data_IF_436039500332
#
_entry.id   IF_436039500332
#
_cell.length_a   1.000
_cell.length_b   1.000
_cell.length_c   1.000
_cell.angle_alpha   90.00
_cell.angle_beta   90.00
_cell.angle_gamma   90.00
#
_symmetry.space_group_name_H-M   'P 1'
#
loop_
_entity.id
_entity.type
_entity.pdbx_description
1 polymer ?
#
# COMPACT_ATOMS: atom_id res chain seq x y z
N UNK A 1 -27.28 -21.82 -37.18
CA UNK A 1 -26.67 -20.16 -36.28
C UNK A 1 -25.56 -20.65 -35.44
N UNK A 2 -24.57 -20.15 -35.33
CA UNK A 2 -23.66 -21.03 -34.76
C UNK A 2 -23.09 -19.60 -33.35
N UNK A 3 -22.73 -19.42 -32.30
CA UNK A 3 -22.88 -18.54 -31.34
C UNK A 3 -21.20 -18.80 -31.05
N UNK A 4 -20.47 -17.89 -31.21
CA UNK A 4 -18.88 -17.87 -30.72
C UNK A 4 -18.90 -18.16 -29.34
N UNK A 5 -17.83 -18.67 -28.89
CA UNK A 5 -17.13 -19.05 -27.55
C UNK A 5 -16.25 -18.04 -27.26
N UNK A 6 -16.62 -16.92 -26.35
CA UNK A 6 -15.39 -16.38 -25.49
C UNK A 6 -14.69 -16.71 -24.82
N UNK A 7 -13.59 -17.43 -25.26
CA UNK A 7 -12.79 -17.79 -24.63
C UNK A 7 -11.43 -16.61 -23.51
N UNK A 8 -12.02 -16.39 -22.47
CA UNK A 8 -11.70 -15.96 -21.02
C UNK A 8 -10.07 -16.01 -21.10
N UNK A 9 -9.49 -15.44 -21.62
CA UNK A 9 -8.07 -14.88 -21.31
C UNK A 9 -7.78 -14.65 -19.55
N UNK A 10 -7.32 -15.71 -19.29
CA UNK A 10 -6.98 -15.36 -17.44
C UNK A 10 -5.13 -14.75 -17.62
N UNK A 11 -5.31 -13.68 -17.03
CA UNK A 11 -4.13 -12.69 -16.51
C UNK A 11 -3.55 -13.55 -15.76
N UNK A 12 -2.46 -14.00 -15.92
CA UNK A 12 -1.78 -14.92 -14.78
C UNK A 12 -0.94 -13.86 -13.96
N UNK A 13 -1.21 -13.94 -12.67
CA UNK A 13 -0.26 -13.88 -11.70
C UNK A 13 0.91 -14.25 -11.32
N UNK A 14 2.08 -13.54 -11.93
CA UNK A 14 3.35 -14.60 -11.80
C UNK A 14 3.82 -13.93 -10.23
N UNK A 15 3.67 -15.33 -9.73
CA UNK A 15 4.27 -15.63 -8.55
C UNK A 15 5.78 -16.21 -8.48
N UNK A 16 6.36 -14.91 -7.88
CA UNK A 16 8.00 -14.81 -7.48
C UNK A 16 7.91 -15.87 -6.20
N UNK A 17 8.18 -17.49 -6.21
CA UNK A 17 8.94 -17.77 -5.50
C UNK A 17 10.62 -17.97 -5.40
N UNK A 18 10.31 -17.36 -4.77
CA UNK A 18 12.21 -16.92 -4.20
C UNK A 18 12.76 -18.28 -3.24
N UNK A 19 13.53 -19.44 -3.90
CA UNK A 19 14.13 -20.86 -3.08
C UNK A 19 14.83 -20.16 -2.41
N UNK A 20 15.50 -20.12 -0.77
CA UNK A 20 16.33 -20.29 -0.33
C UNK A 20 17.48 -21.34 -0.65
N UNK A 21 18.69 -21.05 -1.25
CA UNK A 21 19.94 -22.20 -1.29
C UNK A 21 20.64 -22.21 0.20
N UNK A 22 20.65 -23.43 0.43
CA UNK A 22 20.99 -23.83 1.62
C UNK A 22 22.63 -24.50 1.10
N UNK A 23 23.50 -23.36 2.08
CA UNK A 23 25.08 -24.19 1.81
C UNK A 23 25.73 -24.35 3.07
N UNK A 24 25.38 -25.92 2.70
CA UNK A 24 26.32 -26.51 3.78
C UNK A 24 27.69 -25.90 3.90
N UNK A 25 28.55 -25.76 5.33
CA UNK A 25 29.67 -25.59 5.44
C UNK A 25 30.24 -26.37 6.75
N UNK A 26 31.32 -27.36 6.41
CA UNK A 26 31.42 -28.26 7.68
C UNK A 26 32.11 -27.64 8.35
N UNK A 27 31.73 -27.85 9.65
CA UNK A 27 33.10 -26.97 10.81
C UNK A 27 34.39 -28.20 11.38
N UNK A 28 35.51 -27.46 11.24
CA UNK A 28 36.45 -28.17 11.80
C UNK A 28 36.77 -27.38 12.86
N UNK A 29 36.78 -27.92 14.21
CA UNK A 29 37.53 -27.21 15.06
C UNK A 29 39.03 -27.18 15.68
N UNK A 30 39.70 -25.97 15.88
CA UNK A 30 41.43 -25.43 16.47
C UNK A 30 40.71 -24.82 17.40
N UNK A 31 41.02 -25.29 18.48
CA UNK A 31 41.40 -24.81 20.03
C UNK A 31 42.48 -24.09 19.97
N UNK A 32 43.07 -22.52 20.34
CA UNK A 32 43.85 -22.07 21.04
C UNK A 32 43.61 -20.77 21.96
N UNK A 33 43.89 -21.14 23.43
CA UNK A 33 43.56 -20.12 24.30
C UNK A 33 44.33 -18.41 24.60
N UNK A 34 43.67 -17.68 24.68
CA UNK A 34 44.18 -16.09 24.80
C UNK A 34 43.29 -15.30 25.63
N UNK A 35 43.41 -15.25 26.95
CA UNK A 35 42.36 -14.11 27.77
C UNK A 35 43.61 -12.85 27.06
N UNK A 36 42.25 -11.94 27.18
CA UNK A 36 42.58 -10.39 27.49
C UNK A 36 41.10 -10.09 27.34
N UNK A 37 40.89 -9.34 29.32
CA UNK A 37 39.94 -8.53 29.31
C UNK A 37 39.93 -7.47 28.64
N UNK A 38 39.19 -6.34 28.03
CA UNK A 38 38.90 -5.41 27.88
C UNK A 38 36.89 -5.15 27.71
N UNK A 39 36.73 -4.40 29.10
CA UNK A 39 35.24 -3.84 28.69
C UNK A 39 35.17 -3.25 28.35
N UNK A 40 34.36 -2.83 26.48
CA UNK A 40 33.86 -1.62 26.07
C UNK A 40 32.49 -2.27 25.97
N UNK A 41 31.38 -1.72 26.75
CA UNK A 41 30.00 -1.91 27.07
C UNK A 41 29.96 -0.46 25.53
N UNK A 42 29.43 -0.76 24.30
CA UNK A 42 29.25 -0.61 23.39
C UNK A 42 27.63 -0.29 23.40
N UNK A 43 27.22 1.00 23.81
CA UNK A 43 25.67 1.29 23.84
C UNK A 43 25.77 0.85 22.03
N UNK A 44 25.31 -0.40 21.70
CA UNK A 44 24.48 -0.32 20.74
C UNK A 44 23.08 0.13 20.56
N UNK A 45 22.43 1.14 21.27
CA UNK A 45 21.66 1.57 20.44
C UNK A 45 20.86 1.14 19.61
N UNK A 46 19.93 -0.08 19.85
CA UNK A 46 19.02 -0.76 18.33
C UNK A 46 18.20 0.51 17.96
N UNK A 47 18.63 1.22 17.17
CA UNK A 47 17.73 1.95 16.26
C UNK A 47 16.73 0.95 16.05
N UNK A 48 15.20 1.13 16.49
CA UNK A 48 14.14 0.67 16.11
C UNK A 48 13.72 1.13 14.54
N UNK A 49 14.11 1.00 13.64
CA UNK A 49 13.17 1.51 12.41
C UNK A 49 12.22 1.07 12.66
N UNK A 50 11.37 2.54 12.69
CA UNK A 50 9.88 2.73 12.77
C UNK A 50 9.74 2.05 11.16
N UNK A 51 8.88 0.78 11.96
CA UNK A 51 8.29 0.25 10.11
C UNK A 51 7.04 1.38 9.96
N UNK A 52 7.07 2.49 8.84
CA UNK A 52 6.27 3.14 8.70
C UNK A 52 4.43 2.54 8.36
N UNK A 53 3.85 2.85 9.55
CA UNK A 53 2.78 2.33 9.30
C UNK A 53 2.11 2.37 7.89
N UNK A 54 1.90 1.27 7.04
CA UNK A 54 0.73 1.45 5.69
C UNK A 54 -0.53 0.74 6.02
N UNK A 55 -1.15 1.75 5.03
CA UNK A 55 -2.53 1.30 4.83
C UNK A 55 -2.98 -0.25 4.56
N UNK A 56 -4.00 -0.53 4.77
CA UNK A 56 -4.98 -2.02 4.21
C UNK A 56 -5.35 -1.42 3.15
N UNK A 57 -5.26 -1.81 1.83
CA UNK A 57 -6.52 -1.85 0.79
C UNK A 57 -7.17 -2.99 0.73
N UNK A 58 -8.49 -2.82 0.70
CA UNK A 58 -9.65 -3.82 0.69
C UNK A 58 -10.19 -4.09 -0.40
N UNK A 59 -10.21 -4.12 -1.83
CA UNK A 59 -11.70 -4.22 -2.81
C UNK A 59 -12.88 -4.63 -2.39
N UNK A 60 -13.97 -3.71 -3.00
CA UNK A 60 -14.79 -3.82 -2.26
C UNK A 60 -16.19 -4.18 -3.13
N UNK A 61 -15.42 -3.96 -4.59
CA UNK A 61 -16.74 -3.58 -6.00
C UNK A 61 -15.85 -3.90 -7.36
N UNK A 62 -15.85 -5.06 -7.84
CA UNK A 62 -15.07 -4.50 -9.18
C UNK A 62 -16.30 -5.55 -10.26
N UNK A 63 -16.93 -4.34 -10.87
CA UNK A 63 -17.64 -4.71 -12.04
C UNK A 63 -17.78 -3.97 -13.23
N UNK A 64 -18.12 -4.56 -14.55
CA UNK A 64 -17.95 -3.89 -15.73
C UNK A 64 -19.15 -3.35 -15.78
N UNK A 65 -18.82 -1.96 -16.59
CA UNK A 65 -20.19 -1.25 -16.50
C UNK A 65 -20.95 -1.32 -17.93
N UNK A 66 -22.72 -1.94 -18.02
CA UNK A 66 -22.82 -2.78 -19.15
C UNK A 66 -23.35 -1.73 -20.21
N UNK A 67 -23.67 -0.95 -20.05
CA UNK A 67 -23.91 0.39 -20.94
C UNK A 67 -22.61 1.37 -21.57
N UNK A 68 -21.21 0.86 -20.73
CA UNK A 68 -20.50 1.59 -21.25
C UNK A 68 -19.31 0.60 -21.44
N UNK A 69 -19.33 -0.03 -22.94
CA UNK A 69 -18.45 -0.72 -23.02
C UNK A 69 -16.84 -0.23 -22.70
N UNK A 70 -15.99 -1.57 -22.23
CA UNK A 70 -14.64 -1.37 -21.87
C UNK A 70 -14.50 -0.62 -20.70
N UNK A 71 -15.33 0.12 -20.29
CA UNK A 71 -15.17 0.77 -18.57
C UNK A 71 -15.83 -0.39 -17.55
N UNK A 72 -15.19 0.10 -16.42
CA UNK A 72 -15.54 -0.57 -15.25
C UNK A 72 -15.73 0.03 -14.20
N UNK A 73 -16.24 -0.32 -13.59
CA UNK A 73 -16.34 0.68 -12.05
C UNK A 73 -15.70 -0.58 -10.58
N UNK A 74 -14.71 0.15 -10.08
CA UNK A 74 -14.04 -0.06 -9.07
C UNK A 74 -13.67 0.71 -8.44
N UNK A 75 -14.28 -0.38 -6.70
CA UNK A 75 -14.37 0.24 -5.80
C UNK A 75 -13.33 -0.33 -4.41
N UNK A 76 -12.70 0.27 -3.15
CA UNK A 76 -11.72 -0.38 -2.83
C UNK A 76 -11.83 0.93 -1.17
N UNK A 77 -11.52 0.19 0.53
CA UNK A 77 -11.89 0.58 1.09
C UNK A 77 -10.57 0.06 1.47
N UNK A 78 -9.81 1.60 2.38
CA UNK A 78 -8.54 1.59 2.81
C UNK A 78 -8.67 2.52 4.06
N UNK A 79 -8.06 0.70 4.80
CA UNK A 79 -8.15 1.68 6.27
C UNK A 79 -6.75 1.82 6.85
N UNK A 80 -6.61 2.71 7.08
CA UNK A 80 -5.39 3.51 7.80
C UNK A 80 -5.31 3.31 9.08
N UNK A 81 -4.35 2.62 10.23
CA UNK A 81 -3.61 2.61 11.38
C UNK A 81 -3.79 4.32 11.74
N UNK A 82 -3.78 4.74 12.95
CA UNK A 82 -3.46 6.02 13.94
C UNK A 82 -1.76 6.14 12.77
N UNK A 83 -1.58 7.37 12.69
CA UNK A 83 -0.56 7.47 11.91
C UNK A 83 -0.32 7.03 10.59
N UNK A 84 -0.54 5.80 10.13
CA UNK A 84 -0.62 5.33 8.97
C UNK A 84 -0.36 6.26 7.51
N UNK A 85 0.12 5.86 6.35
CA UNK A 85 0.03 6.15 5.28
C UNK A 85 0.08 5.33 3.78
N UNK A 86 -0.12 5.96 3.25
CA UNK A 86 -0.39 5.55 1.55
C UNK A 86 1.28 5.88 0.59
N UNK A 87 1.81 4.99 0.85
CA UNK A 87 2.97 5.64 -0.50
C UNK A 87 2.70 6.60 -1.77
N UNK A 88 3.61 7.77 -1.75
CA UNK A 88 3.25 8.28 -3.45
C UNK A 88 2.99 8.01 -4.37
N UNK A 89 2.01 7.73 -4.99
CA UNK A 89 1.69 7.23 -6.11
C UNK A 89 1.02 7.54 -7.72
N UNK A 90 0.88 7.45 -8.53
CA UNK A 90 -0.07 7.71 -9.75
C UNK A 90 -0.85 6.86 -10.43
N UNK A 91 -1.93 7.72 -10.30
CA UNK A 91 -3.23 6.48 -10.96
C UNK A 91 -3.00 6.66 -12.73
N UNK A 92 -3.80 5.40 -13.41
CA UNK A 92 -3.66 5.40 -14.29
C UNK A 92 -4.39 6.33 -15.56
N UNK A 93 -4.00 6.80 -16.72
CA UNK A 93 -4.32 7.84 -17.52
C UNK A 93 -6.16 7.44 -17.76
N UNK A 94 -6.30 6.70 -17.36
CA UNK A 94 -7.83 6.02 -17.64
C UNK A 94 -8.71 6.04 -16.33
N UNK A 95 -8.27 6.12 -15.04
CA UNK A 95 -9.48 5.97 -14.10
C UNK A 95 -9.25 7.99 -13.90
N UNK A 96 -10.75 8.11 -13.43
CA UNK A 96 -10.98 9.20 -12.30
C UNK A 96 -11.48 8.31 -11.25
N UNK A 97 -10.69 8.97 -9.80
CA UNK A 97 -10.69 8.68 -8.57
C UNK A 97 -11.47 9.93 -7.74
N UNK A 98 -12.93 9.15 -7.44
CA UNK A 98 -13.61 9.56 -6.07
C UNK A 98 -13.65 9.33 -4.66
N UNK A 99 -12.97 9.91 -3.86
CA UNK A 99 -12.56 9.63 -2.65
C UNK A 99 -13.51 10.29 -1.67
N UNK A 100 -14.01 9.20 -0.37
CA UNK A 100 -14.82 9.21 0.42
C UNK A 100 -14.40 9.48 1.63
N UNK A 101 -14.17 10.50 3.03
CA UNK A 101 -13.96 9.65 3.84
C UNK A 101 -15.75 8.95 4.76
N UNK A 102 -15.11 8.31 4.88
CA UNK A 102 -16.24 7.33 5.49
C UNK A 102 -15.98 7.42 7.21
N UNK A 103 -14.40 7.69 7.88
CA UNK A 103 -14.52 7.57 9.60
C UNK A 103 -13.05 8.23 9.74
N UNK A 104 -12.70 9.10 10.98
CA UNK A 104 -11.71 9.68 10.76
C UNK A 104 -11.24 10.63 10.01
N UNK A 105 -10.16 10.95 10.37
CA UNK A 105 -9.69 12.07 9.23
C UNK A 105 -8.47 11.77 8.17
N UNK A 106 -8.72 12.20 7.32
CA UNK A 106 -7.48 12.11 5.97
C UNK A 106 -7.04 13.52 5.55
N UNK A 107 -5.50 13.14 5.35
CA UNK A 107 -4.79 13.89 5.08
C UNK A 107 -4.29 14.10 3.47
N UNK A 108 -4.85 14.85 2.65
CA UNK A 108 -4.65 14.40 1.08
C UNK A 108 -4.54 15.68 0.11
N UNK A 109 -2.80 15.12 -0.76
CA UNK A 109 -2.35 16.09 -1.78
C UNK A 109 -2.28 15.55 -2.72
N UNK A 110 -3.13 15.77 -3.83
CA UNK A 110 -3.29 15.90 -5.36
C UNK A 110 -2.69 16.48 -6.14
N UNK A 111 -1.50 16.20 -7.10
CA UNK A 111 -0.58 16.92 -8.00
C UNK A 111 -0.12 17.81 -6.88
N UNK A 112 0.04 19.01 -7.72
CA UNK A 112 0.66 20.28 -6.81
C UNK A 112 -0.43 21.36 -6.42
N UNK A 113 -1.28 20.59 -6.05
CA UNK A 113 -2.22 21.31 -5.12
C UNK A 113 -2.32 21.17 -3.69
N UNK A 114 -3.26 22.10 -3.19
CA UNK A 114 -2.98 22.77 -1.52
C UNK A 114 -3.33 21.14 -0.41
N UNK A 115 -2.46 20.72 0.27
CA UNK A 115 -2.79 19.80 1.24
C UNK A 115 -4.48 20.27 2.03
N UNK A 116 -5.44 19.29 1.87
CA UNK A 116 -6.25 19.33 2.53
C UNK A 116 -6.24 18.43 3.42
N UNK A 117 -7.44 18.41 4.70
CA UNK A 117 -7.68 18.00 5.65
C UNK A 117 -9.40 17.76 5.56
N UNK A 118 -9.60 16.53 5.31
CA UNK A 118 -10.81 15.78 5.16
C UNK A 118 -11.60 14.70 6.51
N UNK A 119 -12.40 15.64 6.92
CA UNK A 119 -13.15 15.04 7.91
C UNK A 119 -14.12 13.62 7.39
N UNK A 120 -14.79 13.07 7.85
CA UNK A 120 -15.93 11.95 7.73
C UNK A 120 -16.92 12.71 7.17
N UNK A 121 -17.59 12.28 6.17
CA UNK A 121 -18.31 12.95 5.43
C UNK A 121 -17.78 13.96 4.11
N UNK A 122 -16.75 13.80 4.24
CA UNK A 122 -16.34 14.73 3.00
C UNK A 122 -15.25 14.37 1.90
N UNK A 123 -15.17 14.66 0.76
CA UNK A 123 -15.02 14.12 -0.28
C UNK A 123 -14.29 15.20 -1.16
N UNK A 124 -13.20 14.23 -2.09
CA UNK A 124 -11.94 14.59 -3.40
C UNK A 124 -11.94 13.97 -4.23
N UNK A 125 -12.16 14.69 -4.95
CA UNK A 125 -11.48 13.83 -6.20
C UNK A 125 -9.81 13.77 -6.88
N UNK A 126 -9.02 12.87 -7.87
CA UNK A 126 -8.26 13.04 -8.82
C UNK A 126 -8.54 12.51 -9.84
N UNK A 127 -8.13 13.61 -10.73
CA UNK A 127 -7.92 13.46 -11.86
C UNK A 127 -6.94 12.31 -13.09
N UNK A 128 -7.83 11.90 -13.95
CA UNK A 128 -6.74 11.02 -14.76
C UNK A 128 -5.16 11.23 -14.82
N UNK A 129 -5.10 9.92 -14.59
CA UNK A 129 -3.09 10.58 -14.09
C UNK A 129 -2.65 11.18 -13.33
N UNK A 130 -3.42 11.84 -12.29
CA UNK A 130 -3.02 12.24 -11.19
C UNK A 130 -1.69 11.59 -10.82
N UNK A 131 -1.30 11.92 -9.53
CA UNK A 131 0.05 12.29 -8.37
C UNK A 131 -0.84 11.93 -7.22
N UNK A 132 -1.04 11.40 -6.59
CA UNK A 132 -1.27 11.42 -5.03
C UNK A 132 -0.07 11.40 -4.18
N UNK A 133 0.22 12.77 -4.02
CA UNK A 133 1.31 12.47 -3.35
C UNK A 133 1.22 12.83 -1.95
N UNK A 134 0.02 13.14 -1.39
CA UNK A 134 0.16 12.82 0.26
C UNK A 134 -1.69 11.53 0.15
N UNK A 135 -1.12 10.74 1.08
CA UNK A 135 -2.62 10.44 1.52
C UNK A 135 -2.49 9.36 3.09
N UNK A 136 -2.80 9.94 4.04
CA UNK A 136 -2.31 9.24 5.66
C UNK A 136 -3.52 10.55 6.23
N UNK A 137 -3.55 9.01 7.46
CA UNK A 137 -4.10 9.42 8.47
C UNK A 137 -3.70 10.74 9.49
N UNK A 138 -4.50 11.60 9.32
CA UNK A 138 -4.30 12.81 9.92
C UNK A 138 -4.22 12.54 11.54
N UNK A 139 -4.49 11.55 12.16
CA UNK A 139 -4.87 11.62 13.64
C UNK A 139 -3.48 10.31 14.18
N UNK A 140 -2.67 10.51 14.87
CA UNK A 140 -1.99 9.88 15.65
C UNK A 140 -1.94 8.51 16.49
N UNK A 141 -3.92 8.67 16.92
CA UNK A 141 -4.62 8.01 18.02
C UNK A 141 -5.49 7.52 17.70
N UNK A 142 -6.38 7.86 16.48
CA UNK A 142 -7.55 6.94 16.32
C UNK A 142 -7.43 6.58 14.54
N UNK A 143 -8.13 5.72 14.40
CA UNK A 143 -7.93 4.80 13.11
C UNK A 143 -8.78 6.06 11.86
N UNK A 144 -8.56 5.77 10.49
CA UNK A 144 -9.37 6.71 9.42
C UNK A 144 -9.52 5.56 8.13
N UNK A 145 -10.79 5.57 7.68
CA UNK A 145 -11.22 4.60 6.77
C UNK A 145 -12.12 5.77 5.71
N UNK A 146 -10.91 5.62 4.34
CA UNK A 146 -11.97 5.94 2.78
C UNK A 146 -11.89 4.97 2.38
N UNK A 147 -13.36 5.56 1.46
CA UNK A 147 -13.82 4.81 0.23
C UNK A 147 -12.90 5.48 -1.05
N UNK A 148 -12.36 4.63 -1.92
CA UNK A 148 -12.26 5.18 -3.08
C UNK A 148 -12.49 4.18 -4.66
N UNK A 149 -13.44 5.16 -5.52
CA UNK A 149 -14.24 4.57 -6.41
C UNK A 149 -13.80 4.78 -8.01
N UNK A 150 -12.77 4.34 -8.67
CA UNK A 150 -12.77 4.18 -9.86
C UNK A 150 -13.02 4.14 -10.87
#
# INVERSE_FOLDING_TARGET
>A
MGRPSLAGKAIAMAHFTVSPRRTHMKNKPRLAAGLIAAAMAGLFGAAAAAHEKTETVTPALQQEIPNIPGKSLTAVVVDYAPGAASPAHMHAKSAFIYAYVVSGSIESQVNDGPKQLLHAGQSFYEPPGARHTVSRNASKTKPAKLLAVL
#
